data_IF_882694667006
#
_entry.id   IF_882694667006
#
_cell.length_a   1.000
_cell.length_b   1.000
_cell.length_c   1.000
_cell.angle_alpha   90.00
_cell.angle_beta   90.00
_cell.angle_gamma   90.00
#
_symmetry.space_group_name_H-M   'P 1'
#
loop_
_entity.id
_entity.type
_entity.pdbx_description
1 polymer ?
#
# COMPACT_ATOMS: atom_id res chain seq x y z
N UNK A 1 3.74 -15.35 17.64
CA UNK A 1 2.67 -15.90 17.15
C UNK A 1 1.59 -14.92 15.93
N UNK A 2 2.35 -13.63 16.54
CA UNK A 2 0.92 -12.61 16.07
C UNK A 2 1.94 -12.07 14.53
N UNK A 3 3.54 -12.17 14.49
CA UNK A 3 4.09 -11.81 12.72
C UNK A 3 3.87 -13.03 11.93
N UNK A 4 4.10 -13.73 12.54
CA UNK A 4 3.75 -15.28 11.51
C UNK A 4 2.57 -15.49 10.89
N UNK A 5 1.63 -15.26 11.37
CA UNK A 5 0.11 -15.06 10.95
C UNK A 5 0.12 -14.47 9.45
N UNK A 6 0.72 -13.15 9.88
CA UNK A 6 0.26 -12.05 8.81
C UNK A 6 1.42 -12.48 7.89
N UNK A 7 2.75 -12.77 8.45
CA UNK A 7 3.89 -13.41 7.13
C UNK A 7 3.13 -14.68 6.85
N UNK A 8 2.08 -15.95 6.79
CA UNK A 8 1.66 -16.68 6.33
C UNK A 8 0.49 -15.99 5.13
N UNK A 9 -0.56 -15.29 5.80
CA UNK A 9 -1.48 -14.03 4.83
C UNK A 9 -1.11 -13.48 3.61
N UNK A 10 0.13 -13.09 3.88
CA UNK A 10 1.25 -12.08 2.45
C UNK A 10 1.72 -13.35 2.19
N UNK A 11 1.82 -14.62 2.46
CA UNK A 11 2.83 -16.19 1.21
C UNK A 11 1.08 -16.54 0.75
N UNK A 12 0.32 -16.52 1.29
CA UNK A 12 -1.09 -16.79 0.75
C UNK A 12 -0.94 -16.06 -0.26
N UNK A 13 -1.28 -14.62 -0.11
CA UNK A 13 -1.39 -13.50 -1.33
C UNK A 13 -0.04 -13.57 -2.87
N UNK A 14 1.03 -14.10 -2.04
CA UNK A 14 1.74 -14.53 -3.29
C UNK A 14 1.58 -15.78 -4.14
N UNK A 15 1.06 -16.58 -3.48
CA UNK A 15 0.32 -17.67 -4.61
C UNK A 15 -0.40 -17.33 -5.28
N UNK A 16 -1.70 -16.59 -4.83
CA UNK A 16 -2.62 -15.79 -5.74
C UNK A 16 -2.06 -14.99 -7.03
N UNK A 17 -1.00 -14.71 -7.05
CA UNK A 17 -0.15 -14.24 -8.75
C UNK A 17 -1.16 -13.39 -8.67
N UNK A 18 -1.31 -12.41 -8.15
CA UNK A 18 -2.29 -11.11 -8.87
C UNK A 18 -1.67 -10.14 -9.57
N UNK A 19 -2.12 -10.19 -10.63
CA UNK A 19 -1.55 -8.60 -10.88
C UNK A 19 -1.62 -7.24 -10.28
N UNK A 20 -0.53 -6.00 -10.34
CA UNK A 20 -1.12 -4.78 -9.86
C UNK A 20 -1.67 -4.21 -11.06
N UNK A 21 -2.80 -3.43 -10.54
CA UNK A 21 -3.18 -2.37 -11.79
C UNK A 21 -3.08 -1.08 -11.15
N UNK A 22 -2.73 -0.45 -12.28
CA UNK A 22 -2.24 1.16 -12.29
C UNK A 22 -3.73 1.60 -12.34
N UNK A 23 -4.34 2.45 -11.71
CA UNK A 23 -5.96 3.82 -12.09
C UNK A 23 -5.38 4.91 -12.17
N UNK A 24 -5.62 5.99 -13.21
CA UNK A 24 -5.64 7.08 -13.10
C UNK A 24 -7.12 7.88 -13.34
N UNK A 25 -7.56 7.95 -11.75
CA UNK A 25 -8.94 8.36 -11.32
C UNK A 25 -8.93 10.10 -11.26
N UNK A 26 -9.50 10.64 -10.99
CA UNK A 26 -9.25 12.37 -10.55
C UNK A 26 -9.91 11.86 -9.36
N UNK A 27 -9.31 13.50 -8.52
CA UNK A 27 -8.99 13.46 -7.06
C UNK A 27 -10.46 13.59 -6.28
N UNK A 28 -11.48 13.88 -6.93
CA UNK A 28 -12.68 13.74 -6.56
C UNK A 28 -13.44 11.89 -6.38
N UNK A 29 -13.03 11.42 -7.30
CA UNK A 29 -13.75 9.96 -7.12
C UNK A 29 -12.59 9.51 -6.19
N UNK A 30 -10.87 10.38 -6.42
CA UNK A 30 -10.35 8.97 -4.84
C UNK A 30 -10.62 9.48 -4.02
N UNK A 31 -11.10 11.29 -3.64
CA UNK A 31 -11.83 11.19 -2.32
C UNK A 31 -13.15 10.67 -1.70
N UNK A 32 -14.09 10.52 -2.38
CA UNK A 32 -15.02 9.60 -2.50
C UNK A 32 -14.67 7.56 -1.72
N UNK A 33 -13.10 7.60 -2.67
CA UNK A 33 -13.40 6.05 -2.10
C UNK A 33 -12.48 6.06 -0.84
N UNK A 34 -12.17 7.03 -0.85
CA UNK A 34 -11.00 7.24 1.07
C UNK A 34 -11.55 8.00 1.99
N UNK A 35 -12.77 8.54 1.90
CA UNK A 35 -13.65 9.45 2.72
C UNK A 35 -13.41 8.94 4.24
N UNK A 36 -13.17 7.81 4.12
CA UNK A 36 -13.22 7.04 5.79
C UNK A 36 -11.69 7.02 5.82
N UNK A 37 -10.74 7.24 5.57
CA UNK A 37 -9.69 7.41 6.12
C UNK A 37 -8.95 8.72 5.72
N UNK A 38 -9.25 9.82 7.07
CA UNK A 38 -8.13 11.27 7.02
C UNK A 38 -6.62 10.98 6.80
N UNK A 39 -5.66 9.93 6.47
CA UNK A 39 -4.09 10.10 5.90
C UNK A 39 -4.06 10.13 4.26
N UNK A 40 -5.23 9.00 3.92
CA UNK A 40 -4.84 9.02 2.79
C UNK A 40 -5.87 9.92 1.99
N UNK A 41 -7.09 10.94 2.78
CA UNK A 41 -7.69 11.83 2.29
C UNK A 41 -6.27 13.31 1.89
N UNK A 42 -5.53 13.06 2.68
CA UNK A 42 -4.52 14.26 3.00
C UNK A 42 -3.54 14.23 1.94
N UNK A 43 -3.30 12.75 1.67
CA UNK A 43 -2.52 12.68 0.69
C UNK A 43 -2.93 12.37 -0.86
N UNK A 44 -4.27 12.61 -1.02
CA UNK A 44 -4.94 12.69 -2.14
C UNK A 44 -5.03 14.18 -2.38
N UNK A 45 -5.25 15.06 -1.41
CA UNK A 45 -4.94 16.45 -1.61
C UNK A 45 -3.76 16.87 -1.90
N UNK A 46 -2.57 16.48 -1.39
CA UNK A 46 -1.77 16.90 -1.57
C UNK A 46 -0.68 16.25 -2.83
N UNK A 47 -1.33 15.47 -3.31
CA UNK A 47 -1.17 14.85 -5.06
C UNK A 47 -1.67 15.91 -5.81
N UNK A 48 -2.99 15.94 -5.72
CA UNK A 48 -3.83 16.87 -6.48
C UNK A 48 -3.07 17.98 -6.86
N UNK A 49 -2.54 18.71 -5.66
CA UNK A 49 -2.18 20.15 -6.08
C UNK A 49 -0.99 19.94 -6.30
N UNK A 50 -0.19 18.78 -6.70
CA UNK A 50 0.84 18.82 -7.81
C UNK A 50 1.00 18.50 -9.28
N UNK A 51 -0.67 17.78 -9.46
CA UNK A 51 -0.94 17.41 -10.73
C UNK A 51 -2.16 18.82 -11.24
N UNK A 52 -1.42 19.51 -12.11
CA UNK A 52 -2.19 20.17 -12.95
C UNK A 52 -3.80 19.92 -13.33
N UNK A 53 -3.41 18.69 -13.43
CA UNK A 53 -4.97 17.81 -14.72
C UNK A 53 -5.80 16.99 -13.50
N UNK A 54 -5.26 17.46 -11.84
CA UNK A 54 -6.20 17.02 -11.04
C UNK A 54 -6.06 15.35 -10.77
N UNK A 55 -5.21 14.74 -11.42
CA UNK A 55 -5.43 13.42 -11.58
C UNK A 55 -4.57 12.95 -10.30
N UNK A 56 -5.14 11.52 -9.76
CA UNK A 56 -4.21 10.79 -8.68
C UNK A 56 -3.96 9.67 -9.11
N UNK A 57 -3.17 9.02 -8.93
CA UNK A 57 -3.02 7.43 -9.82
C UNK A 57 -3.13 6.59 -8.52
N UNK A 58 -4.01 5.15 -8.35
CA UNK A 58 -4.01 4.73 -7.32
C UNK A 58 -3.55 3.00 -8.29
N UNK A 59 -3.41 2.41 -6.95
CA UNK A 59 -2.70 0.98 -7.71
C UNK A 59 -4.07 -0.01 -7.02
N UNK A 60 -4.32 -1.04 -7.89
CA UNK A 60 -5.45 -1.92 -7.25
C UNK A 60 -4.73 -3.62 -7.48
N UNK A 61 -4.85 -4.01 -5.81
CA UNK A 61 -4.20 -5.69 -5.96
C UNK A 61 -5.97 -6.10 -6.03
N UNK A 62 -5.96 -6.69 -6.49
CA UNK A 62 -7.13 -8.20 -6.21
C UNK A 62 -8.70 -6.97 -5.52
N UNK A 63 -8.95 -7.54 -4.68
CA UNK A 63 -9.85 -6.47 -3.70
C UNK A 63 -9.43 -5.60 -3.00
N UNK A 64 -8.03 -5.10 -2.83
CA UNK A 64 -7.44 -3.67 -2.28
C UNK A 64 -7.18 -2.61 -3.83
N UNK A 65 -7.41 -1.53 -2.80
CA UNK A 65 -6.84 -0.82 -3.50
C UNK A 65 -6.37 0.46 -2.36
N UNK A 66 -4.84 1.26 -2.92
CA UNK A 66 -4.52 2.37 -2.64
C UNK A 66 -3.55 3.21 -3.24
N UNK A 67 -3.85 4.34 -2.64
CA UNK A 67 -2.80 5.62 -2.93
C UNK A 67 -1.66 5.62 -2.82
N UNK A 68 -0.89 5.32 -3.63
CA UNK A 68 0.47 4.70 -3.96
C UNK A 68 1.36 5.68 -4.14
N UNK A 69 2.53 6.05 -4.43
CA UNK A 69 3.76 6.13 -5.64
C UNK A 69 3.91 4.88 -5.96
N UNK A 70 4.35 4.63 -7.44
CA UNK A 70 4.52 3.94 -8.84
C UNK A 70 5.99 4.23 -9.01
N UNK A 71 6.72 2.96 -9.88
CA UNK A 71 5.57 2.05 -10.37
C UNK A 71 6.24 0.89 -9.36
N UNK A 72 5.06 -0.16 -9.92
CA UNK A 72 4.92 -1.41 -8.81
C UNK A 72 5.82 -2.36 -9.75
N UNK A 73 5.99 -3.46 -9.22
CA UNK A 73 6.06 -4.87 -9.67
C UNK A 73 5.03 -5.55 -10.54
N UNK A 74 5.05 -6.33 -11.62
CA UNK A 74 3.94 -6.63 -12.39
C UNK A 74 2.66 -7.40 -11.45
N UNK A 75 2.93 -7.96 -10.94
CA UNK A 75 2.50 -9.79 -10.14
C UNK A 75 2.91 -9.69 -8.65
N UNK A 76 2.03 -9.99 -7.51
CA UNK A 76 2.57 -11.16 -6.50
C UNK A 76 3.64 -11.67 -6.28
N UNK A 77 3.54 -12.71 -7.62
CA UNK A 77 5.03 -13.82 -7.80
C UNK A 77 5.79 -13.21 -8.18
N UNK A 78 6.27 -11.97 -8.26
CA UNK A 78 7.70 -11.95 -7.93
C UNK A 78 8.33 -11.85 -6.99
N UNK A 79 7.58 -11.52 -5.89
CA UNK A 79 7.82 -11.92 -4.56
C UNK A 79 8.12 -12.95 -4.21
N UNK A 80 9.13 -13.75 -3.40
CA UNK A 80 9.02 -14.85 -3.32
C UNK A 80 9.26 -15.44 -1.57
N UNK A 81 10.59 -15.08 -0.96
CA UNK A 81 10.71 -14.71 0.54
C UNK A 81 10.24 -13.47 0.93
N UNK A 82 9.30 -13.66 1.96
CA UNK A 82 8.36 -12.38 2.58
C UNK A 82 8.36 -12.83 3.96
N UNK A 83 8.73 -11.78 4.86
CA UNK A 83 8.71 -11.83 6.12
C UNK A 83 8.82 -10.95 6.58
N UNK A 84 7.59 -10.27 7.62
CA UNK A 84 7.07 -9.52 8.62
C UNK A 84 8.07 -9.43 9.67
N UNK A 85 9.10 -8.74 10.69
CA UNK A 85 10.10 -8.97 11.17
C UNK A 85 9.59 -8.15 12.44
N UNK A 86 9.24 -7.55 12.21
CA UNK A 86 8.84 -5.80 13.44
C UNK A 86 7.72 -5.51 13.42
N UNK A 87 7.62 -4.83 14.50
CA UNK A 87 6.35 -3.28 14.81
C UNK A 87 6.86 -2.69 15.71
N UNK A 88 7.12 -1.39 15.17
CA UNK A 88 7.68 -0.30 16.36
C UNK A 88 6.32 0.67 16.69
N UNK A 89 6.04 1.41 17.76
CA UNK A 89 5.37 2.66 17.90
C UNK A 89 6.24 3.75 17.93
N UNK A 90 6.22 4.45 16.65
CA UNK A 90 6.35 5.41 16.52
C UNK A 90 5.71 6.90 17.59
N UNK A 91 7.23 7.62 18.15
CA UNK A 91 6.78 8.89 19.02
C UNK A 91 6.42 9.68 17.85
N UNK A 92 5.54 10.17 17.62
CA UNK A 92 5.33 11.59 17.34
C UNK A 92 4.95 12.75 18.08
N UNK A 93 5.21 14.36 17.49
CA UNK A 93 4.96 15.19 18.01
C UNK A 93 2.67 15.32 18.19
N UNK A 94 2.41 14.29 17.61
CA UNK A 94 0.79 14.56 17.34
C UNK A 94 0.36 13.42 18.87
N UNK A 95 -0.66 13.45 19.13
CA UNK A 95 -0.97 12.66 19.91
C UNK A 95 -2.06 11.41 19.51
N UNK A 96 -1.34 10.80 18.67
CA UNK A 96 -1.74 9.57 17.81
C UNK A 96 -1.03 8.43 17.61
N UNK A 97 -0.89 7.39 18.09
CA UNK A 97 -0.29 5.93 17.79
C UNK A 97 0.14 5.72 16.72
N UNK A 98 0.78 5.85 16.15
CA UNK A 98 1.16 5.04 15.32
C UNK A 98 2.44 3.91 15.39
N UNK A 99 1.79 2.78 14.82
CA UNK A 99 2.51 1.48 14.85
C UNK A 99 3.38 1.28 12.95
N UNK A 100 4.32 1.63 13.11
CA UNK A 100 5.32 0.87 11.42
C UNK A 100 5.47 -0.37 12.06
N UNK A 101 5.13 -1.46 11.22
CA UNK A 101 5.41 -2.21 10.69
C UNK A 101 6.55 -2.62 9.46
N UNK A 102 7.62 -3.63 10.09
CA UNK A 102 8.90 -3.80 8.91
C UNK A 102 8.55 -5.34 8.52
N UNK A 103 9.49 -5.26 7.62
CA UNK A 103 9.85 -6.68 6.70
C UNK A 103 10.10 -6.91 5.76
N UNK A 104 11.04 -7.49 5.32
CA UNK A 104 11.86 -7.77 3.83
C UNK A 104 10.96 -9.33 2.96
N UNK A 105 11.64 -9.04 1.78
CA UNK A 105 11.10 -9.92 0.93
C UNK A 105 12.23 -9.95 -0.42
N UNK A 106 12.52 -11.03 -0.71
CA UNK A 106 13.52 -11.58 -1.91
C UNK A 106 12.93 -11.79 -3.30
N UNK A 107 13.17 -11.26 -4.02
CA UNK A 107 12.55 -11.78 -5.53
C UNK A 107 13.03 -13.11 -6.20
N UNK A 108 12.11 -13.94 -6.67
CA UNK A 108 12.78 -15.30 -7.04
C UNK A 108 14.40 -15.62 -8.29
N UNK A 109 14.60 -14.11 -8.24
CA UNK A 109 15.81 -13.82 -9.58
C UNK A 109 16.30 -13.09 -8.88
N UNK A 110 17.85 -13.26 -8.18
CA UNK A 110 18.69 -11.94 -8.08
C UNK A 110 19.56 -11.82 -9.29
#
# INVERSE_FOLDING_TARGET
DNFRSLTRDASKLIHKDLPFETLHVEAKVAREMFQHNKYKMEMIEQKASLNVEGIVTLHRLGDFVDVSEGPHIPRTSFCFQYEITAAHNLQTNQSELIRRFQGVSLPIHL
#
